data_IF_491487425025
#
_entry.id   IF_491487425025
#
_cell.length_a   1.000
_cell.length_b   1.000
_cell.length_c   1.000
_cell.angle_alpha   90.00
_cell.angle_beta   90.00
_cell.angle_gamma   90.00
#
_symmetry.space_group_name_H-M   'P 1'
#
loop_
_entity.id
_entity.type
_entity.pdbx_description
1 polymer ?
#
# COMPACT_ATOMS: atom_id res chain seq x y z
N UNK A 1 -6.76 27.07 1.73
CA UNK A 1 -5.33 26.28 1.02
C UNK A 1 -5.82 25.14 2.01
N UNK A 2 -6.92 24.37 1.68
CA UNK A 2 -6.99 23.29 2.97
C UNK A 2 -7.75 21.99 2.19
N UNK A 3 -8.10 21.97 1.31
CA UNK A 3 -8.71 20.87 0.29
C UNK A 3 -7.70 19.71 -0.39
N UNK A 4 -6.52 19.19 0.08
CA UNK A 4 -5.88 18.98 -0.16
C UNK A 4 -5.63 17.32 0.30
N UNK A 5 -6.30 17.73 1.64
CA UNK A 5 -6.01 16.37 2.94
C UNK A 5 -6.91 15.55 3.12
N UNK A 6 -8.08 15.81 1.95
CA UNK A 6 -9.64 14.82 1.60
C UNK A 6 -9.29 13.50 1.15
N UNK A 7 -7.97 13.71 0.00
CA UNK A 7 -8.01 12.47 -1.02
C UNK A 7 -7.04 12.05 -0.73
N UNK A 8 -6.35 11.88 0.25
CA UNK A 8 -5.48 11.13 1.17
C UNK A 8 -6.29 9.54 1.97
N UNK A 9 -7.47 10.41 2.29
CA UNK A 9 -8.15 9.21 3.40
C UNK A 9 -8.98 8.03 2.63
N UNK A 10 -9.35 8.07 1.87
CA UNK A 10 -10.29 7.15 0.88
C UNK A 10 -9.13 6.22 0.77
N UNK A 11 -8.29 6.37 0.21
CA UNK A 11 -7.03 5.18 -0.38
C UNK A 11 -6.65 5.05 0.56
N UNK A 12 -6.14 5.31 1.66
CA UNK A 12 -5.18 4.90 3.15
C UNK A 12 -6.49 3.73 3.86
N UNK A 13 -7.79 4.08 3.72
CA UNK A 13 -9.14 3.35 3.96
C UNK A 13 -9.46 1.85 3.66
N UNK A 14 -9.18 2.34 1.98
CA UNK A 14 -9.20 1.15 1.21
C UNK A 14 -8.07 -0.27 1.41
N UNK A 15 -7.09 -0.35 1.59
CA UNK A 15 -6.10 -0.66 2.07
C UNK A 15 -5.97 -1.09 3.44
N UNK A 16 -6.59 -0.41 4.12
CA UNK A 16 -6.48 -1.05 5.70
C UNK A 16 -7.81 -2.36 5.59
N UNK A 17 -9.17 -1.63 4.74
CA UNK A 17 -10.14 -2.38 4.76
C UNK A 17 -9.84 -3.88 4.06
N UNK A 18 -9.42 -3.91 3.21
CA UNK A 18 -8.45 -5.16 1.92
C UNK A 18 -7.34 -5.95 3.30
N UNK A 19 -6.88 -5.37 3.89
CA UNK A 19 -5.36 -5.79 4.63
C UNK A 19 -6.58 -6.50 5.99
N UNK A 20 -7.57 -5.95 6.33
CA UNK A 20 -8.25 -6.71 7.61
C UNK A 20 -8.73 -7.69 7.39
N UNK A 21 -9.87 -7.68 6.05
CA UNK A 21 -10.13 -8.87 4.90
C UNK A 21 -9.39 -10.33 4.65
N UNK A 22 -8.24 -9.50 4.69
CA UNK A 22 -7.35 -10.88 4.27
C UNK A 22 -6.76 -11.08 5.61
N UNK A 23 -6.81 -10.16 6.19
CA UNK A 23 -5.96 -10.84 7.55
C UNK A 23 -7.22 -12.12 8.25
N UNK A 24 -8.47 -11.30 8.10
CA UNK A 24 -9.44 -12.81 8.72
C UNK A 24 -9.92 -14.13 7.85
N UNK A 25 -9.43 -13.97 6.63
CA UNK A 25 -9.21 -14.91 5.67
C UNK A 25 -8.25 -15.67 5.86
N UNK A 26 -6.85 -15.13 5.80
CA UNK A 26 -5.99 -15.57 6.41
C UNK A 26 -5.80 -16.44 7.56
N UNK A 27 -6.38 -15.45 8.30
CA UNK A 27 -6.10 -16.38 9.96
C UNK A 27 -7.01 -17.40 10.28
N UNK A 28 -8.27 -17.13 9.59
CA UNK A 28 -9.49 -18.06 9.57
C UNK A 28 -8.95 -19.56 9.02
N UNK A 29 -8.20 -19.34 7.75
CA UNK A 29 -7.77 -20.40 7.57
C UNK A 29 -6.64 -21.10 7.98
N UNK A 30 -5.48 -20.31 8.70
CA UNK A 30 -4.81 -20.90 9.24
C UNK A 30 -5.53 -21.91 10.31
N UNK A 31 -6.19 -21.01 11.23
CA UNK A 31 -6.79 -21.91 12.10
C UNK A 31 -7.65 -23.21 11.72
N UNK A 32 -8.38 -23.25 10.76
CA UNK A 32 -8.67 -24.37 10.48
C UNK A 32 -7.86 -25.21 10.18
N UNK A 33 -6.66 -25.24 9.40
CA UNK A 33 -5.63 -25.87 8.82
C UNK A 33 -5.01 -26.68 10.22
N UNK A 34 -4.26 -25.97 11.45
CA UNK A 34 -4.35 -26.27 13.04
C UNK A 34 -5.52 -27.09 13.34
N UNK A 35 -6.88 -26.79 13.08
CA UNK A 35 -7.60 -27.83 13.99
C UNK A 35 -7.92 -28.84 13.16
N UNK A 36 -7.38 -29.21 11.66
CA UNK A 36 -7.33 -30.16 10.65
C UNK A 36 -6.00 -30.98 11.01
N UNK A 37 -5.30 -30.52 11.38
CA UNK A 37 -4.23 -31.37 11.91
C UNK A 37 -4.14 -31.77 13.40
N UNK A 38 -4.71 -31.09 14.28
CA UNK A 38 -4.87 -32.28 15.57
C UNK A 38 -5.76 -33.06 15.45
N UNK A 39 -6.78 -33.59 14.41
CA UNK A 39 -7.66 -33.67 14.14
C UNK A 39 -7.16 -35.69 13.88
N UNK A 40 -6.40 -35.09 12.77
CA UNK A 40 -5.63 -36.30 11.68
C UNK A 40 -4.27 -37.02 12.74
N UNK A 41 -4.02 -36.66 13.96
CA UNK A 41 -3.10 -36.77 14.70
C UNK A 41 -3.62 -37.90 15.48
N UNK A 42 -4.94 -38.35 15.42
CA UNK A 42 -6.03 -39.24 15.97
C UNK A 42 -5.50 -40.28 15.18
N UNK A 43 -5.31 -40.52 14.11
CA UNK A 43 -5.59 -41.63 13.04
C UNK A 43 -4.06 -41.90 12.34
N UNK A 44 -3.74 -43.30 13.03
CA UNK A 44 -2.09 -43.46 12.69
C UNK A 44 -1.81 -43.70 11.49
N UNK A 45 -3.10 -43.94 10.42
CA UNK A 45 -2.63 -44.41 8.86
C UNK A 45 -1.89 -43.15 8.21
N UNK A 46 -2.26 -42.19 8.13
CA UNK A 46 -2.38 -40.97 7.65
C UNK A 46 -1.31 -40.84 6.55
N UNK A 47 -0.63 -40.89 5.52
CA UNK A 47 0.93 -40.64 4.69
C UNK A 47 1.30 -39.73 5.31
N UNK A 48 2.53 -40.11 5.95
CA UNK A 48 3.55 -38.79 6.26
C UNK A 48 3.67 -38.00 5.59
N UNK A 49 3.51 -37.94 4.51
CA UNK A 49 4.17 -37.26 3.26
C UNK A 49 3.00 -36.06 3.07
N UNK A 50 1.32 -36.10 3.52
CA UNK A 50 0.18 -35.49 3.74
C UNK A 50 0.42 -34.46 4.94
N UNK A 51 0.84 -35.42 6.43
CA UNK A 51 1.36 -34.98 7.07
C UNK A 51 2.06 -33.71 7.35
N UNK A 52 3.32 -33.93 6.78
CA UNK A 52 4.46 -32.86 6.55
C UNK A 52 3.83 -31.54 5.32
N UNK A 53 2.96 -32.05 4.18
CA UNK A 53 2.65 -30.63 3.37
C UNK A 53 1.52 -30.04 4.46
N UNK A 54 0.36 -30.43 5.46
CA UNK A 54 -0.16 -30.02 5.88
C UNK A 54 0.35 -28.73 6.66
N UNK A 55 1.50 -29.45 7.55
CA UNK A 55 1.97 -28.40 8.58
C UNK A 55 2.88 -26.94 7.34
N UNK A 56 3.70 -27.63 6.73
CA UNK A 56 3.94 -26.62 6.05
C UNK A 56 2.99 -25.45 5.36
N UNK A 57 2.19 -25.95 5.05
CA UNK A 57 0.85 -24.90 4.30
C UNK A 57 0.51 -23.96 5.87
N UNK A 58 0.20 -24.60 6.63
CA UNK A 58 0.01 -24.19 8.12
C UNK A 58 0.87 -23.06 8.60
N UNK A 59 2.22 -23.32 8.42
CA UNK A 59 3.44 -22.34 8.69
C UNK A 59 3.28 -21.36 7.31
N UNK A 60 3.15 -21.16 6.21
CA UNK A 60 2.73 -20.20 5.21
C UNK A 60 1.81 -19.00 5.57
N UNK A 61 0.71 -19.83 5.88
CA UNK A 61 -0.26 -18.99 6.36
C UNK A 61 -0.57 -18.20 8.00
N UNK A 62 0.56 -19.11 8.79
CA UNK A 62 0.64 -18.00 10.04
C UNK A 62 1.63 -16.82 9.52
N UNK A 63 2.58 -17.14 8.80
CA UNK A 63 3.65 -16.06 8.39
C UNK A 63 2.66 -14.78 7.95
N UNK A 64 1.97 -15.58 6.75
CA UNK A 64 1.38 -14.52 5.90
C UNK A 64 0.58 -13.98 6.74
N UNK A 65 -0.25 -14.41 8.07
CA UNK A 65 -1.07 -13.53 8.51
C UNK A 65 -0.57 -12.27 9.56
N UNK A 66 0.70 -12.67 9.43
CA UNK A 66 1.28 -11.74 10.49
C UNK A 66 2.38 -10.53 9.78
N UNK A 67 2.07 -10.88 8.66
CA UNK A 67 2.50 -9.92 7.06
C UNK A 67 1.31 -8.67 7.34
N UNK A 68 0.07 -9.94 7.12
CA UNK A 68 -1.14 -9.00 7.36
C UNK A 68 -0.95 -7.63 8.64
N UNK A 69 -0.62 -7.98 9.57
CA UNK A 69 -0.66 -7.25 10.48
C UNK A 69 0.15 -6.12 10.75
N UNK A 70 1.70 -6.47 10.24
CA UNK A 70 2.20 -5.70 9.62
C UNK A 70 1.93 -4.50 8.91
N UNK A 71 0.98 -4.97 7.83
CA UNK A 71 0.78 -3.80 6.87
C UNK A 71 -0.76 -3.04 7.47
N UNK A 72 -1.18 -3.65 8.79
CA UNK A 72 -2.51 -2.91 9.22
C UNK A 72 -1.43 -1.65 10.57
N UNK A 73 -0.19 -1.93 10.88
CA UNK A 73 0.33 -1.50 11.45
C UNK A 73 0.89 -0.22 10.63
N UNK A 74 1.09 -0.34 9.63
CA UNK A 74 1.52 0.42 8.21
C UNK A 74 0.65 1.56 7.98
N UNK A 75 -0.81 1.07 8.40
CA UNK A 75 -2.10 2.05 7.89
C UNK A 75 -1.92 3.29 8.80
N UNK A 76 -1.54 2.59 10.45
CA UNK A 76 -2.06 3.09 10.85
C UNK A 76 -1.25 4.04 11.71
N UNK A 77 -0.20 4.43 11.07
CA UNK A 77 1.54 4.99 11.07
C UNK A 77 1.44 6.21 10.14
N UNK A 78 1.02 7.42 10.77
CA UNK A 78 1.33 9.07 10.08
C UNK A 78 2.16 9.33 9.44
N UNK A 79 3.50 8.64 9.88
CA UNK A 79 5.03 9.18 9.71
C UNK A 79 4.95 8.75 8.17
N UNK A 80 5.99 9.98 7.62
CA UNK A 80 6.46 9.89 5.75
C UNK A 80 7.28 8.29 6.07
N UNK A 81 7.93 8.47 6.88
CA UNK A 81 8.61 7.15 7.12
C UNK A 81 8.22 5.77 6.86
N UNK A 82 7.23 5.85 8.27
CA UNK A 82 6.41 4.06 7.62
C UNK A 82 5.83 3.74 5.98
N UNK A 83 5.60 5.02 5.53
CA UNK A 83 4.99 4.65 3.66
C UNK A 83 6.58 3.90 3.23
N UNK A 84 7.56 4.22 3.52
CA UNK A 84 8.82 3.70 2.80
C UNK A 84 9.16 2.48 3.36
N UNK A 85 8.79 2.04 4.69
CA UNK A 85 8.91 0.48 5.10
C UNK A 85 7.48 -0.43 4.38
N UNK A 86 6.61 0.62 4.71
CA UNK A 86 5.44 -0.04 3.98
C UNK A 86 5.34 -1.06 2.50
N UNK A 87 6.01 0.15 1.87
CA UNK A 87 6.21 -0.24 0.35
C UNK A 87 7.14 -1.46 0.14
N UNK A 88 8.05 -1.23 0.86
CA UNK A 88 9.19 -2.57 1.56
C UNK A 88 8.48 -3.69 1.70
N UNK A 89 7.39 -4.07 2.74
CA UNK A 89 7.03 -4.83 3.19
C UNK A 89 5.98 -5.74 1.96
N UNK A 90 5.46 -4.45 1.59
CA UNK A 90 4.62 -5.32 0.37
C UNK A 90 5.37 -5.77 -1.09
N UNK A 91 6.54 -5.34 -1.27
CA UNK A 91 6.97 -5.87 -1.90
C UNK A 91 7.48 -7.06 -1.69
N UNK A 92 8.24 -7.30 -0.67
CA UNK A 92 9.23 -8.49 0.05
C UNK A 92 7.42 -9.47 0.26
N UNK A 93 6.14 -9.26 0.45
CA UNK A 93 4.99 -10.20 0.37
C UNK A 93 4.76 -10.60 -1.08
N UNK A 94 4.75 -9.84 -2.09
CA UNK A 94 4.88 -9.83 -3.04
C UNK A 94 5.16 -11.31 -3.64
N UNK A 95 6.59 -10.95 -3.50
CA UNK A 95 7.67 -11.87 -3.89
C UNK A 95 7.59 -13.42 -3.35
N UNK A 96 7.39 -13.41 -2.08
CA UNK A 96 7.38 -14.55 -1.12
C UNK A 96 5.82 -14.90 -2.06
N UNK A 97 4.84 -14.43 -2.11
CA UNK A 97 3.59 -15.00 -3.03
C UNK A 97 3.77 -15.74 -3.85
N UNK A 98 4.57 -15.46 -4.27
CA UNK A 98 4.95 -15.59 -6.34
C UNK A 98 5.94 -16.88 -5.77
N UNK A 99 6.58 -16.14 -4.88
CA UNK A 99 7.63 -18.09 -4.64
C UNK A 99 6.67 -18.84 -4.19
N UNK A 100 5.62 -18.88 -3.54
CA UNK A 100 5.03 -19.68 -2.72
C UNK A 100 3.72 -20.46 -3.64
N UNK A 101 3.23 -19.59 -4.44
CA UNK A 101 2.42 -20.13 -5.51
C UNK A 101 2.86 -20.89 -6.53
N UNK A 102 4.35 -20.64 -6.91
CA UNK A 102 5.09 -21.24 -8.02
C UNK A 102 5.74 -22.51 -7.24
N UNK A 103 6.18 -22.50 -6.02
CA UNK A 103 6.45 -23.99 -5.18
C UNK A 103 5.20 -24.98 -5.11
N UNK A 104 3.94 -24.35 -4.61
CA UNK A 104 2.63 -25.11 -4.21
C UNK A 104 2.23 -25.63 -6.03
N UNK A 105 2.18 -24.75 -7.04
CA UNK A 105 1.85 -26.02 -8.37
C UNK A 105 2.87 -26.47 -8.66
N UNK A 106 4.44 -26.70 -8.40
CA UNK A 106 5.13 -27.58 -8.88
C UNK A 106 4.45 -28.89 -7.74
N UNK A 107 4.79 -28.52 -6.33
CA UNK A 107 4.18 -29.57 -5.82
C UNK A 107 3.06 -30.61 -6.25
N UNK A 108 1.65 -29.63 -6.82
CA UNK A 108 0.43 -30.08 -6.62
C UNK A 108 0.76 -31.03 -8.19
N UNK A 109 1.46 -30.46 -9.15
CA UNK A 109 1.95 -31.13 -10.42
C UNK A 109 2.34 -32.88 -10.06
N UNK A 110 4.01 -32.57 -9.07
CA UNK A 110 4.52 -33.88 -8.66
C UNK A 110 3.10 -34.79 -8.09
N UNK A 111 2.35 -34.06 -7.15
CA UNK A 111 1.62 -34.90 -6.60
C UNK A 111 0.36 -35.74 -7.69
N UNK A 112 0.37 -34.86 -8.75
CA UNK A 112 -0.62 -35.41 -9.61
C UNK A 112 -0.59 -36.26 -10.59
N UNK A 113 0.98 -36.67 -10.83
CA UNK A 113 1.69 -37.56 -11.68
C UNK A 113 1.45 -38.98 -10.75
N UNK A 114 1.34 -38.62 -9.51
CA UNK A 114 1.10 -39.59 -8.57
C UNK A 114 -0.10 -40.32 -8.19
N UNK A 115 -1.44 -39.76 -8.94
CA UNK A 115 -2.38 -39.68 -8.72
C UNK A 115 -3.44 -39.56 -10.23
N UNK A 116 -3.80 -40.33 -10.85
CA UNK A 116 -4.68 -40.59 -12.59
C UNK A 116 -5.88 -40.44 -11.88
N UNK A 117 -6.33 -39.92 -10.85
CA UNK A 117 -7.85 -40.72 -10.83
C UNK A 117 -8.48 -39.36 -10.41
N UNK A 118 -8.15 -37.78 -10.12
CA UNK A 118 -9.09 -36.45 -10.39
C UNK A 118 -8.67 -35.91 -11.06
N UNK A 119 -9.82 -35.39 -11.80
CA UNK A 119 -10.18 -34.66 -12.83
C UNK A 119 -10.54 -33.45 -12.23
N UNK A 120 -9.31 -33.06 -11.71
CA UNK A 120 -9.79 -31.31 -11.39
C UNK A 120 -9.58 -30.16 -12.68
N UNK A 121 -10.53 -29.43 -13.17
CA UNK A 121 -10.00 -28.46 -14.37
C UNK A 121 -8.97 -28.01 -13.97
N UNK A 122 -7.57 -28.07 -14.50
CA UNK A 122 -6.31 -27.32 -14.43
C UNK A 122 -6.36 -25.91 -14.77
N UNK A 123 -7.73 -25.49 -15.59
CA UNK A 123 -7.90 -23.88 -15.14
C UNK A 123 -8.43 -23.52 -14.14
N UNK A 124 -8.70 -24.08 -13.03
CA UNK A 124 -9.55 -23.56 -12.02
C UNK A 124 -8.43 -23.08 -10.86
N UNK A 125 -6.99 -23.93 -10.75
CA UNK A 125 -6.43 -23.95 -10.06
C UNK A 125 -5.78 -23.37 -10.27
N UNK A 126 -4.96 -23.16 -11.81
CA UNK A 126 -4.14 -21.40 -12.02
C UNK A 126 -4.53 -19.98 -11.81
N UNK A 127 -6.51 -19.77 -12.51
CA UNK A 127 -6.65 -18.77 -11.86
C UNK A 127 -6.81 -18.56 -10.67
N UNK A 128 -7.25 -19.68 -9.96
CA UNK A 128 -7.37 -18.94 -8.29
C UNK A 128 -6.29 -18.62 -7.60
N UNK A 129 -4.82 -19.12 -8.48
CA UNK A 129 -3.40 -18.68 -8.10
C UNK A 129 -3.16 -17.11 -8.88
N UNK A 130 -3.62 -17.06 -10.45
CA UNK A 130 -3.55 -15.71 -10.53
C UNK A 130 -4.18 -14.61 -10.27
N UNK A 131 -5.43 -14.55 -9.78
CA UNK A 131 -6.48 -13.34 -9.20
C UNK A 131 -6.04 -12.61 -8.36
N UNK A 132 -5.36 -13.58 -6.52
CA UNK A 132 -5.24 -12.86 -5.84
C UNK A 132 -3.43 -11.90 -5.74
N UNK A 133 -2.59 -12.22 -7.05
CA UNK A 133 -0.96 -11.76 -7.16
C UNK A 133 -1.70 -10.77 -8.21
N UNK A 134 -2.63 -10.58 -9.32
CA UNK A 134 -3.29 -9.26 -9.81
C UNK A 134 -3.79 -8.35 -9.00
N UNK A 135 -4.41 -8.60 -7.61
CA UNK A 135 -4.68 -8.07 -6.38
C UNK A 135 -3.51 -7.67 -6.38
N UNK A 136 -2.70 -8.17 -5.57
CA UNK A 136 -1.55 -7.27 -4.79
C UNK A 136 -0.76 -6.72 -5.84
N UNK A 137 -0.66 -6.56 -7.08
CA UNK A 137 0.45 -5.66 -7.80
C UNK A 137 -0.37 -4.36 -8.41
N UNK A 138 -1.91 -5.06 -8.23
CA UNK A 138 -2.82 -3.22 -8.19
C UNK A 138 -2.58 -2.67 -7.04
N UNK A 139 -2.30 -3.14 -6.22
CA UNK A 139 -2.47 -2.28 -5.21
C UNK A 139 -1.10 -1.95 -4.52
N UNK A 140 0.02 -2.56 -5.12
CA UNK A 140 1.56 -1.96 -5.00
C UNK A 140 1.52 -0.62 -6.49
N UNK A 141 0.98 -1.10 -7.11
CA UNK A 141 0.95 0.04 -8.45
C UNK A 141 0.32 1.73 -7.55
N UNK A 142 -0.95 1.36 -7.02
CA UNK A 142 -1.51 2.52 -6.37
C UNK A 142 -0.59 3.36 -5.33
N UNK A 143 0.08 2.24 -4.44
CA UNK A 143 0.93 2.71 -3.37
C UNK A 143 2.16 3.64 -3.81
N UNK A 144 2.55 2.84 -5.15
CA UNK A 144 3.75 3.41 -6.16
C UNK A 144 3.53 4.78 -6.37
N UNK A 145 2.33 4.99 -7.05
CA UNK A 145 1.49 6.29 -7.39
C UNK A 145 1.27 7.47 -6.84
N UNK A 146 1.24 6.60 -5.39
CA UNK A 146 0.66 7.85 -4.65
C UNK A 146 2.42 8.24 -3.40
N UNK A 147 3.12 7.25 -3.45
CA UNK A 147 4.51 7.65 -3.22
C UNK A 147 5.33 8.86 -4.06
N UNK A 148 5.12 8.55 -5.12
CA UNK A 148 5.45 9.90 -6.26
C UNK A 148 5.08 10.95 -6.08
N UNK A 149 3.49 11.53 -6.00
CA UNK A 149 2.97 12.48 -5.37
C UNK A 149 3.41 12.89 -3.81
N UNK A 150 3.44 12.21 -3.13
CA UNK A 150 4.50 12.85 -1.75
C UNK A 150 5.41 13.10 -1.59
N UNK A 151 6.39 12.70 -2.75
CA UNK A 151 7.70 12.73 -3.25
C UNK A 151 7.85 13.95 -3.68
N UNK A 152 6.60 14.31 -4.73
CA UNK A 152 6.79 15.76 -5.67
C UNK A 152 6.23 17.15 -4.39
N UNK A 153 5.50 16.69 -3.52
CA UNK A 153 5.05 17.71 -1.86
C UNK A 153 6.01 18.01 -1.85
N UNK A 154 6.96 17.24 -1.36
CA UNK A 154 7.80 17.63 -0.65
C UNK A 154 9.02 18.11 -1.07
N UNK A 155 9.56 17.92 -2.36
CA UNK A 155 10.49 19.18 -3.28
C UNK A 155 9.73 19.87 -3.59
N UNK A 156 8.31 20.19 -3.52
CA UNK A 156 8.04 21.46 -3.85
C UNK A 156 8.00 22.22 -2.44
N UNK A 157 7.86 21.63 -1.58
CA UNK A 157 7.77 22.26 0.07
C UNK A 157 9.51 22.69 0.49
N UNK A 158 10.38 21.89 -0.53
CA UNK A 158 11.72 22.54 0.19
C UNK A 158 12.35 23.54 -0.79
N UNK A 159 12.01 23.29 -2.35
CA UNK A 159 11.80 24.46 -3.05
C UNK A 159 11.46 25.68 -2.36
N UNK A 160 10.05 25.97 -2.12
CA UNK A 160 9.24 27.28 -1.50
C UNK A 160 10.26 27.51 0.02
N UNK A 161 10.61 26.54 0.93
CA UNK A 161 11.52 27.19 1.52
C UNK A 161 12.95 27.84 1.15
N UNK A 162 13.31 27.18 0.25
CA UNK A 162 14.72 27.80 -0.36
C UNK A 162 14.33 29.42 -0.72
N UNK A 163 13.45 29.59 -1.34
CA UNK A 163 13.27 30.48 -1.88
C UNK A 163 12.76 31.58 -0.96
N UNK A 164 13.15 31.54 0.53
CA UNK A 164 12.38 32.65 1.34
C UNK A 164 13.98 33.40 1.16
N UNK A 165 13.41 35.02 0.15
CA UNK A 165 14.80 35.76 0.34
C UNK A 165 15.45 36.28 1.64
N UNK A 166 16.22 36.07 1.83
CA UNK A 166 16.97 36.54 2.95
C UNK A 166 17.03 37.97 2.60
N UNK A 167 15.82 38.97 3.51
CA UNK A 167 15.37 40.15 3.60
C UNK A 167 16.86 40.72 3.79
N UNK A 168 17.20 41.41 3.00
CA UNK A 168 18.49 42.37 3.11
C UNK A 168 17.64 43.03 3.89
N UNK A 169 18.87 43.97 5.42
CA UNK A 169 18.06 45.01 6.18
C UNK A 169 18.08 45.98 5.07
N UNK A 170 16.94 46.54 4.63
CA UNK A 170 17.07 48.02 3.97
C UNK A 170 18.30 48.91 4.94
N UNK A 171 19.27 49.36 4.06
CA UNK A 171 20.06 50.24 5.12
C UNK A 171 19.72 51.80 5.82
N UNK A 172 19.23 51.58 6.99
CA UNK A 172 18.00 52.59 7.24
C UNK A 172 18.65 53.87 7.17
N UNK A 173 17.80 54.05 6.23
CA UNK A 173 17.64 55.65 5.80
C UNK A 173 16.92 56.53 7.00
N UNK A 174 17.61 57.88 7.25
CA UNK A 174 17.13 58.78 8.36
C UNK A 174 15.76 59.08 8.28
N UNK A 175 15.01 59.19 6.54
CA UNK A 175 13.62 59.35 6.77
C UNK A 175 13.05 58.05 6.91
N UNK A 176 13.40 57.12 7.79
CA UNK A 176 12.12 56.35 8.18
C UNK A 176 10.83 56.81 8.58
N UNK A 177 9.81 57.04 7.83
CA UNK A 177 8.94 57.78 7.84
C UNK A 177 7.76 56.25 8.89
N UNK A 178 7.16 56.48 10.09
CA UNK A 178 6.54 55.51 10.48
C UNK A 178 5.67 54.35 9.59
N UNK A 179 6.09 53.29 9.10
CA UNK A 179 4.91 52.38 7.96
C UNK A 179 3.64 52.51 9.01
N UNK A 180 2.26 53.04 8.25
CA UNK A 180 1.23 52.73 8.77
C UNK A 180 0.63 51.08 8.58
N UNK A 181 0.81 50.25 9.31
CA UNK A 181 0.40 49.27 9.50
C UNK A 181 -1.25 49.22 8.91
N UNK A 182 -1.17 49.48 7.36
CA UNK A 182 -2.50 49.67 6.55
C UNK A 182 -2.59 48.07 6.55
N UNK A 183 -3.82 47.60 6.71
CA UNK A 183 -4.35 46.53 6.54
C UNK A 183 -4.35 46.20 4.71
N UNK A 184 -3.20 45.84 4.22
CA UNK A 184 -2.95 45.98 3.05
C UNK A 184 -3.52 44.62 2.58
N UNK A 185 -4.58 44.56 1.12
CA UNK A 185 -5.02 43.28 1.21
C UNK A 185 -3.94 42.77 0.32
N UNK A 186 -3.12 41.23 1.18
CA UNK A 186 -2.66 40.31 0.36
C UNK A 186 -2.64 40.85 -1.42
N UNK A 187 -1.51 41.18 -2.09
CA UNK A 187 -1.29 41.86 -3.60
C UNK A 187 -2.00 40.60 -4.50
N UNK A 188 -1.93 39.46 -3.61
CA UNK A 188 -2.40 38.18 -4.88
C UNK A 188 -3.63 37.80 -3.97
N UNK A 189 -4.71 38.63 -2.94
CA UNK A 189 -6.14 38.38 -3.11
C UNK A 189 -7.11 39.10 -4.45
N UNK A 190 -6.19 39.88 -4.74
CA UNK A 190 -7.40 40.45 -6.26
C UNK A 190 -7.46 39.62 -7.28
N UNK A 191 -8.64 39.22 -7.62
CA UNK A 191 -9.33 38.51 -8.63
C UNK A 191 -8.46 38.37 -9.87
N UNK A 192 -7.97 39.56 -10.37
CA UNK A 192 -7.42 39.85 -11.48
C UNK A 192 -6.01 38.87 -12.08
N UNK A 193 -5.14 38.77 -10.76
CA UNK A 193 -4.00 37.98 -10.97
C UNK A 193 -3.98 37.22 -9.77
N UNK A 194 -4.82 36.18 -9.64
CA UNK A 194 -5.04 34.62 -9.49
C UNK A 194 -4.80 34.06 -10.05
N UNK A 195 -4.19 32.82 -9.92
CA UNK A 195 -3.70 32.40 -10.12
C UNK A 195 -4.65 31.04 -11.02
N UNK A 196 -5.40 31.16 -12.02
CA UNK A 196 -6.45 30.73 -12.58
C UNK A 196 -7.21 31.02 -13.44
N UNK A 197 -7.49 32.45 -13.47
CA UNK A 197 -7.98 33.48 -14.65
C UNK A 197 -7.31 33.22 -16.19
N UNK A 198 -8.00 32.07 -16.62
CA UNK A 198 -7.79 32.32 -17.82
C UNK A 198 -9.21 33.01 -18.71
N UNK A 199 -9.17 34.49 -18.70
CA UNK A 199 -10.09 35.21 -19.62
C UNK A 199 -10.10 34.81 -20.73
N UNK A 200 -10.37 34.20 -21.47
CA UNK A 200 -10.44 34.04 -23.29
C UNK A 200 -10.95 35.17 -23.55
N UNK A 201 -9.96 35.23 -24.64
CA UNK A 201 -10.26 36.62 -25.22
C UNK A 201 -10.57 35.80 -26.70
N UNK A 202 -11.93 36.17 -26.95
CA UNK A 202 -12.64 36.04 -28.12
C UNK A 202 -12.59 37.21 -28.86
N UNK A 203 -11.69 36.98 -29.85
CA UNK A 203 -12.02 38.41 -30.93
C UNK A 203 -13.06 37.58 -31.78
N UNK A 204 -14.26 38.45 -32.22
CA UNK A 204 -15.05 38.73 -33.25
C UNK A 204 -15.26 39.89 -34.06
#
# INVERSE_FOLDING_TARGET
MAAKFLCCLPLRLGVLVIAFIQFLITGATAAAVWWSLLDANNEPQLTQKLKTGIILIGVVYTVSALVCLTGFIGALARKLGAIRTYLFVLYLTLILQIAVTVFSLISFYNLRHATEAVKIPQGAVIASAIIPIVIQMYACYIVSAYKNRLLQQKRDKDVVLTVNPVYAPVPGSEHAFPVPHANLPYVYGNGPHAFGNQGGVHHV
#
